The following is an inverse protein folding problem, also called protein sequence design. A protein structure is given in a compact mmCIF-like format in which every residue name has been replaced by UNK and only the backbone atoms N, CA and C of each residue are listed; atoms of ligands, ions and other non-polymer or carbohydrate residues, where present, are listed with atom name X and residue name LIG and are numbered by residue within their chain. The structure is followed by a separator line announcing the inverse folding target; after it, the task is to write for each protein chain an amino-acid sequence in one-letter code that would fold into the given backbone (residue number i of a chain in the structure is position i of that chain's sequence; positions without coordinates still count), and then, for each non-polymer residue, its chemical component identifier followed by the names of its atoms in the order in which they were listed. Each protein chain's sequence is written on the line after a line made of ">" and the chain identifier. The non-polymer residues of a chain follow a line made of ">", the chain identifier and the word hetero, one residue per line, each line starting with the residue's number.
data_IF_334357895438
#
_entry.id   IF_334357895438
#
_cell.length_a   1.000
_cell.length_b   1.000
_cell.length_c   1.000
_cell.angle_alpha   90.00
_cell.angle_beta   90.00
_cell.angle_gamma   90.00
#
_symmetry.space_group_name_H-M   'P 1'
#
loop_
_entity.id
_entity.type
_entity.pdbx_description
1 polymer ?
#
# COMPACT_ATOMS: atom_id res chain seq x y z
N UNK A 1 5.70 -13.04 38.81
CA UNK A 1 4.88 -11.55 38.92
C UNK A 1 4.94 -10.04 39.74
N UNK A 2 4.69 -10.34 40.98
CA UNK A 2 5.38 -9.78 42.32
C UNK A 2 6.86 -9.13 42.47
N UNK A 3 7.58 -8.97 41.79
CA UNK A 3 8.92 -8.69 42.14
C UNK A 3 9.30 -7.28 41.68
N UNK A 4 8.67 -6.84 40.41
CA UNK A 4 8.71 -5.67 39.61
C UNK A 4 8.34 -4.50 40.24
N UNK A 5 7.68 -4.66 40.78
CA UNK A 5 6.84 -3.54 41.84
C UNK A 5 7.24 -3.10 43.17
N UNK A 6 8.58 -4.10 43.54
CA UNK A 6 8.81 -3.83 44.87
C UNK A 6 9.62 -2.51 45.12
N UNK A 7 9.27 -1.42 45.90
CA UNK A 7 10.54 -0.97 46.10
C UNK A 7 11.97 -1.05 46.69
N UNK A 8 12.68 -0.97 46.52
CA UNK A 8 14.39 -1.54 47.05
C UNK A 8 13.40 -1.25 48.79
N UNK A 9 14.01 -2.72 50.09
CA UNK A 9 13.59 -2.05 50.52
C UNK A 9 15.30 -1.44 51.38
N UNK A 10 14.79 0.19 52.45
CA UNK A 10 15.59 0.78 53.16
C UNK A 10 16.15 -0.08 53.96
N UNK A 11 17.03 -0.36 53.29
CA UNK A 11 18.73 -1.17 53.69
C UNK A 11 19.89 -0.40 53.40
N UNK A 12 20.65 -0.85 54.54
CA UNK A 12 21.71 -0.12 54.95
C UNK A 12 22.79 0.16 53.99
N UNK A 13 22.56 -1.26 52.67
CA UNK A 13 23.83 -1.30 51.70
C UNK A 13 22.53 -1.80 50.34
N UNK A 14 21.79 -0.68 49.76
CA UNK A 14 21.47 -0.22 48.38
C UNK A 14 22.25 -1.25 47.19
N UNK A 15 23.24 -0.87 47.07
CA UNK A 15 24.00 -1.43 45.97
C UNK A 15 24.21 -2.73 45.75
N UNK A 16 24.21 -3.18 47.26
CA UNK A 16 24.79 -4.48 47.50
C UNK A 16 23.38 -5.93 47.22
N UNK A 17 22.68 -5.17 47.65
CA UNK A 17 21.15 -5.61 47.62
C UNK A 17 20.91 -5.79 46.22
N UNK A 18 20.95 -3.84 45.36
CA UNK A 18 20.67 -3.62 43.53
C UNK A 18 21.67 -5.41 43.16
N UNK A 19 23.09 -5.74 43.62
CA UNK A 19 23.67 -6.31 42.76
C UNK A 19 23.06 -7.96 43.35
N UNK A 20 22.77 -8.53 44.41
CA UNK A 20 21.77 -9.79 44.46
C UNK A 20 20.47 -10.28 43.73
N UNK A 21 19.86 -8.26 43.62
CA UNK A 21 18.47 -8.50 42.62
C UNK A 21 19.15 -8.89 41.35
N UNK A 22 20.06 -8.07 40.90
CA UNK A 22 20.42 -8.50 39.85
C UNK A 22 20.50 -10.20 38.89
N UNK A 23 21.15 -10.48 39.86
CA UNK A 23 21.71 -11.94 39.78
C UNK A 23 20.69 -13.29 39.68
N UNK A 24 19.47 -12.60 40.56
CA UNK A 24 17.96 -13.64 40.35
C UNK A 24 17.69 -13.28 39.47
N UNK A 25 17.14 -11.90 38.45
CA UNK A 25 16.81 -11.61 37.15
C UNK A 25 17.71 -11.93 36.52
N UNK A 26 19.02 -12.23 36.16
CA UNK A 26 20.07 -12.88 35.06
C UNK A 26 19.44 -14.31 34.97
N UNK A 27 19.27 -15.02 36.40
CA UNK A 27 19.00 -16.39 36.78
C UNK A 27 17.67 -16.49 35.98
N UNK A 28 16.63 -15.89 36.76
CA UNK A 28 15.18 -15.92 36.35
C UNK A 28 14.91 -15.51 34.39
N UNK A 29 15.95 -14.79 33.92
CA UNK A 29 15.86 -14.52 32.85
C UNK A 29 16.54 -15.61 31.51
N UNK A 30 17.84 -16.40 32.54
CA UNK A 30 18.08 -17.48 31.68
C UNK A 30 17.02 -18.70 31.71
N UNK A 31 15.94 -18.65 32.76
CA UNK A 31 15.30 -20.17 32.63
C UNK A 31 14.02 -19.29 30.89
N UNK A 32 13.74 -18.18 31.19
CA UNK A 32 12.99 -18.04 30.20
C UNK A 32 13.41 -17.57 28.87
N UNK A 33 14.69 -17.83 28.40
CA UNK A 33 15.74 -16.88 26.97
C UNK A 33 15.40 -18.14 26.20
N UNK A 34 15.56 -18.08 24.95
CA UNK A 34 16.25 -19.04 23.94
C UNK A 34 17.74 -19.71 24.47
N UNK A 35 18.35 -21.06 24.34
CA UNK A 35 19.22 -21.32 24.95
C UNK A 35 20.13 -20.21 23.95
N UNK A 36 20.24 -20.15 22.65
CA UNK A 36 21.39 -18.84 22.03
C UNK A 36 21.77 -17.52 22.79
N UNK A 37 21.28 -17.19 23.96
CA UNK A 37 21.34 -16.22 24.57
C UNK A 37 21.61 -16.56 25.64
N UNK A 38 21.86 -17.56 26.60
CA UNK A 38 22.63 -18.14 27.32
C UNK A 38 23.91 -17.90 27.97
N UNK A 39 24.66 -17.77 26.40
CA UNK A 39 26.40 -17.36 27.12
C UNK A 39 26.69 -15.63 27.58
N UNK A 40 24.97 -15.24 26.33
CA UNK A 40 25.13 -13.38 27.16
C UNK A 40 24.62 -13.36 28.54
N UNK A 41 23.62 -13.59 28.85
CA UNK A 41 23.43 -13.92 30.57
C UNK A 41 24.53 -14.81 31.15
N UNK A 42 25.25 -15.76 30.91
CA UNK A 42 26.46 -16.16 32.02
C UNK A 42 27.19 -15.40 31.93
N UNK A 43 27.99 -14.74 30.94
CA UNK A 43 28.73 -13.47 30.65
C UNK A 43 28.66 -12.79 31.81
N UNK A 44 27.23 -11.94 32.09
CA UNK A 44 26.63 -11.03 32.74
C UNK A 44 26.66 -11.65 34.24
N UNK A 45 26.38 -12.92 34.62
CA UNK A 45 26.21 -13.49 35.40
C UNK A 45 27.79 -13.26 36.24
N UNK A 46 28.86 -13.88 35.76
CA UNK A 46 29.64 -13.99 36.05
C UNK A 46 30.57 -13.06 36.45
N UNK A 47 30.48 -11.61 36.20
CA UNK A 47 30.69 -10.51 36.23
C UNK A 47 30.00 -9.78 37.42
N UNK A 48 28.74 -10.14 37.70
CA UNK A 48 28.62 -10.22 38.79
C UNK A 48 28.82 -11.21 40.28
N UNK A 49 29.05 -11.86 39.78
CA UNK A 49 29.37 -13.29 40.87
C UNK A 49 31.43 -12.97 41.08
N UNK A 50 32.18 -12.65 40.13
CA UNK A 50 33.28 -12.39 40.52
C UNK A 50 33.71 -11.14 41.07
N UNK A 51 32.37 -9.97 41.22
CA UNK A 51 32.60 -9.06 42.39
C UNK A 51 33.06 -9.10 43.92
N UNK A 52 34.21 -8.90 44.05
CA UNK A 52 34.68 -8.75 45.22
C UNK A 52 35.54 -7.37 46.05
N UNK A 53 34.43 -7.44 46.90
CA UNK A 53 34.25 -5.81 47.82
C UNK A 53 35.52 -5.38 47.93
N UNK A 54 36.07 -4.56 47.41
CA UNK A 54 37.77 -4.25 47.52
C UNK A 54 37.63 -3.84 49.05
N UNK A 55 39.08 -4.98 49.60
CA UNK A 55 39.67 -4.65 51.02
C UNK A 55 39.85 -3.48 51.06
N UNK A 56 39.00 -2.99 52.80
CA UNK A 56 39.70 -1.27 52.77
C UNK A 56 40.66 -1.21 53.29
N UNK A 57 41.62 -1.20 52.53
CA UNK A 57 42.91 -0.76 53.14
C UNK A 57 44.18 -1.12 52.24
N UNK A 58 43.55 -1.87 50.85
CA UNK A 58 44.40 -1.91 50.34
C UNK A 58 45.00 -0.56 48.74
N UNK A 59 44.50 0.40 48.73
CA UNK A 59 44.78 1.70 48.31
C UNK A 59 44.77 2.75 48.96
N UNK A 60 46.24 2.60 49.32
CA UNK A 60 46.99 3.81 49.94
C UNK A 60 49.12 3.16 49.51
N UNK A 61 49.06 3.79 48.08
CA UNK A 61 49.94 4.69 47.43
C UNK A 61 49.67 4.85 45.94
N UNK A 62 50.32 5.71 45.16
CA UNK A 62 50.49 5.81 44.03
C UNK A 62 49.05 6.15 43.07
N UNK A 63 48.64 6.82 42.96
CA UNK A 63 48.93 8.33 41.77
C UNK A 63 47.85 9.17 41.96
N UNK A 64 48.31 10.93 42.14
CA UNK A 64 47.87 11.74 42.18
C UNK A 64 48.01 12.21 40.30
N UNK A 65 46.86 12.87 40.25
CA UNK A 65 46.18 14.10 38.65
C UNK A 65 45.42 12.60 37.79
N UNK A 66 44.27 12.75 38.66
CA UNK A 66 43.42 13.30 37.29
C UNK A 66 42.33 12.98 38.07
N UNK A 67 41.07 13.89 38.53
CA UNK A 67 39.69 13.61 39.21
C UNK A 67 38.14 13.99 38.59
N UNK A 68 38.85 12.65 38.09
CA UNK A 68 37.65 11.75 37.69
C UNK A 68 36.44 11.57 38.19
N UNK A 69 35.34 12.04 38.15
CA UNK A 69 34.01 11.37 39.93
C UNK A 69 34.23 10.19 39.64
N UNK A 70 34.83 9.76 40.91
CA UNK A 70 34.48 8.49 41.16
C UNK A 70 33.73 7.92 41.66
N UNK A 71 32.80 7.48 40.95
CA UNK A 71 31.81 6.81 40.88
C UNK A 71 31.62 5.44 42.13
N UNK A 72 31.33 4.91 42.75
CA UNK A 72 31.53 3.64 43.37
C UNK A 72 31.42 2.77 42.06
N UNK A 73 32.81 2.07 42.27
CA UNK A 73 33.04 1.06 40.84
C UNK A 73 31.94 0.03 40.92
N UNK A 74 31.06 -0.33 42.43
CA UNK A 74 30.04 -0.68 41.87
C UNK A 74 29.10 -0.51 41.46
N UNK A 75 28.35 1.03 41.58
CA UNK A 75 27.75 1.54 40.78
C UNK A 75 27.58 1.54 39.66
N UNK A 76 28.95 1.43 38.97
CA UNK A 76 28.83 1.68 37.51
C UNK A 76 28.67 0.21 36.89
N UNK A 77 29.36 -0.81 37.50
CA UNK A 77 29.15 -2.19 37.26
C UNK A 77 27.80 -2.16 37.38
N UNK A 78 26.75 -1.98 38.21
CA UNK A 78 25.64 -2.23 38.38
C UNK A 78 25.06 -1.17 37.38
N UNK A 79 25.17 -0.48 36.85
CA UNK A 79 24.73 0.37 35.56
C UNK A 79 25.41 -0.41 34.73
N UNK A 80 25.84 -0.96 34.17
CA UNK A 80 26.13 -1.56 32.88
C UNK A 80 25.82 -2.93 32.72
N UNK A 81 25.48 -3.30 33.73
CA UNK A 81 24.76 -4.74 33.82
C UNK A 81 23.36 -4.10 33.68
N UNK A 82 22.29 -2.95 33.84
CA UNK A 82 21.27 -2.96 33.66
C UNK A 82 21.58 -2.55 32.41
N UNK A 83 22.02 -1.61 31.91
CA UNK A 83 22.53 -1.48 30.09
C UNK A 83 22.65 -2.72 29.12
N UNK A 84 23.21 -3.25 29.83
CA UNK A 84 23.50 -5.04 29.29
C UNK A 84 21.97 -6.00 29.11
N UNK A 85 21.58 -5.92 30.34
CA UNK A 85 20.08 -6.31 30.19
C UNK A 85 19.44 -5.47 29.57
N UNK A 86 18.71 -4.57 29.20
CA UNK A 86 17.93 -4.12 28.58
C UNK A 86 18.55 -4.11 27.14
N UNK A 87 19.77 -4.01 26.65
CA UNK A 87 20.39 -4.55 25.57
C UNK A 87 20.00 -5.76 25.05
N UNK A 88 20.19 -6.87 25.72
CA UNK A 88 19.68 -8.11 25.74
C UNK A 88 18.20 -8.14 25.19
N UNK A 89 17.33 -7.53 26.17
CA UNK A 89 16.02 -7.45 25.73
C UNK A 89 15.31 -6.56 24.43
N UNK A 90 16.28 -6.03 24.06
CA UNK A 90 15.90 -5.72 22.39
C UNK A 90 16.46 -6.93 21.50
N UNK A 91 17.60 -7.77 21.66
CA UNK A 91 17.95 -8.76 21.33
C UNK A 91 16.65 -9.57 21.35
N UNK A 92 16.02 -10.33 22.73
CA UNK A 92 14.72 -11.13 22.70
C UNK A 92 14.04 -10.73 22.09
N UNK A 93 13.48 -9.18 21.73
CA UNK A 93 12.33 -8.63 20.93
C UNK A 93 12.91 -9.57 19.63
N UNK A 94 14.12 -9.03 18.81
CA UNK A 94 13.93 -9.76 17.52
C UNK A 94 14.24 -10.84 17.28
N UNK A 95 14.53 -11.63 18.66
CA UNK A 95 14.38 -13.49 18.47
C UNK A 95 12.49 -13.48 18.47
N UNK A 96 11.86 -13.12 19.66
CA UNK A 96 10.40 -13.33 19.64
C UNK A 96 9.55 -12.69 18.26
N UNK A 97 10.34 -11.81 17.52
CA UNK A 97 9.58 -11.63 16.35
C UNK A 97 10.16 -12.25 15.26
N UNK A 98 11.48 -12.96 15.04
CA UNK A 98 12.12 -13.47 14.16
C UNK A 98 11.03 -15.13 14.58
N UNK A 99 10.73 -15.29 15.92
CA UNK A 99 10.14 -17.21 16.09
C UNK A 99 8.79 -16.82 15.83
N UNK A 100 8.06 -15.44 16.04
CA UNK A 100 6.68 -15.57 15.51
C UNK A 100 6.20 -15.70 14.22
N UNK A 101 7.44 -14.73 13.79
CA UNK A 101 7.27 -14.92 11.79
C UNK A 101 7.65 -16.53 11.24
N UNK A 102 8.61 -16.81 12.43
CA UNK A 102 8.33 -18.52 10.89
C UNK A 102 7.68 -19.06 12.12
N UNK A 103 7.25 -18.67 12.76
CA UNK A 103 5.65 -19.99 13.35
C UNK A 103 4.81 -19.68 12.42
N UNK A 104 4.25 -18.39 11.84
CA UNK A 104 3.13 -18.10 11.24
C UNK A 104 2.97 -18.87 9.93
N UNK A 105 1.76 -18.43 9.48
CA UNK A 105 1.33 -19.10 8.52
C UNK A 105 1.64 -17.82 6.96
N UNK A 106 2.17 -18.31 5.74
CA UNK A 106 1.90 -17.60 4.75
C UNK A 106 0.73 -15.90 4.49
N UNK A 107 -0.47 -16.97 4.92
CA UNK A 107 -1.72 -16.00 5.10
C UNK A 107 -1.51 -15.19 6.04
N UNK A 108 -1.12 -15.65 7.25
CA UNK A 108 -0.86 -14.75 8.90
C UNK A 108 -0.26 -13.19 8.18
N UNK A 109 1.06 -13.83 8.23
CA UNK A 109 2.43 -13.41 7.29
C UNK A 109 1.50 -11.93 6.50
N UNK A 110 0.87 -12.53 5.54
CA UNK A 110 0.28 -11.41 4.81
C UNK A 110 -0.92 -10.76 5.39
N UNK A 111 -1.93 -10.91 6.05
CA UNK A 111 -2.37 -10.37 7.06
C UNK A 111 -1.82 -9.47 8.16
N UNK A 112 -0.99 -9.68 8.60
CA UNK A 112 0.12 -8.94 9.65
C UNK A 112 0.81 -7.55 8.80
N UNK A 113 1.13 -8.09 7.94
CA UNK A 113 1.79 -7.09 6.46
C UNK A 113 0.99 -6.18 6.55
N UNK A 114 -0.41 -6.51 6.03
CA UNK A 114 -1.60 -5.67 5.10
C UNK A 114 -1.78 -4.78 6.94
N UNK A 115 -2.08 -5.57 7.90
CA UNK A 115 -2.29 -4.62 8.63
C UNK A 115 -1.69 -3.77 9.48
N UNK A 116 -0.35 -3.71 9.29
CA UNK A 116 0.78 -2.79 9.17
C UNK A 116 0.92 -1.77 8.38
N UNK A 117 0.94 -2.00 7.12
CA UNK A 117 0.67 -1.60 6.25
C UNK A 117 -0.48 0.28 5.86
N UNK A 118 -2.02 -0.84 6.44
CA UNK A 118 -2.80 0.42 6.53
C UNK A 118 -2.27 1.52 7.89
N UNK A 119 -2.19 0.85 9.00
CA UNK A 119 -1.66 1.51 10.53
C UNK A 119 -0.68 2.95 9.63
N UNK A 120 0.45 2.31 9.57
CA UNK A 120 1.59 3.38 8.74
C UNK A 120 0.60 4.24 8.21
N UNK A 121 0.08 3.87 6.63
CA UNK A 121 -0.45 4.73 5.90
C UNK A 121 -1.23 5.55 6.47
N UNK A 122 -2.23 5.47 7.11
CA UNK A 122 -3.00 6.67 7.83
C UNK A 122 -2.11 7.34 8.82
N UNK A 123 -1.23 6.62 9.64
CA UNK A 123 -0.37 7.45 10.27
C UNK A 123 0.36 8.36 9.81
N UNK A 124 0.99 8.14 8.38
CA UNK A 124 1.45 8.90 7.59
C UNK A 124 0.87 10.19 7.06
N UNK A 125 -0.85 9.74 6.33
CA UNK A 125 -1.44 10.82 5.68
C UNK A 125 -2.45 11.65 7.11
N UNK A 126 -2.29 11.24 8.12
CA UNK A 126 -2.71 12.41 8.91
C UNK A 126 -1.46 13.40 9.77
N UNK A 127 -0.42 12.89 10.01
CA UNK A 127 0.74 13.68 10.10
C UNK A 127 0.63 14.41 8.91
N UNK A 128 0.82 13.71 7.67
CA UNK A 128 1.07 14.97 6.43
C UNK A 128 -0.13 16.25 6.24
N UNK A 129 -0.79 15.65 6.68
CA UNK A 129 -2.44 16.52 6.14
C UNK A 129 -2.92 17.23 7.56
N UNK A 130 -2.45 16.79 9.10
CA UNK A 130 -3.10 17.50 10.36
C UNK A 130 -2.16 17.52 11.26
N UNK A 131 -0.76 17.96 10.31
CA UNK A 131 0.03 18.41 11.56
C UNK A 131 0.02 19.41 12.18
N UNK A 132 -0.89 20.65 11.84
CA UNK A 132 -1.04 22.37 12.10
C UNK A 132 -2.49 21.91 12.91
N UNK A 133 -3.51 21.45 12.53
CA UNK A 133 -4.99 21.29 12.43
C UNK A 133 -5.95 20.39 13.02
N UNK A 134 -6.03 19.56 14.51
CA UNK A 134 -6.93 19.20 15.29
C UNK A 134 -6.71 17.89 15.17
N UNK A 135 -7.13 16.60 16.14
CA UNK A 135 -5.98 15.57 15.84
C UNK A 135 -7.30 14.92 15.65
N UNK A 136 -8.20 15.18 15.18
CA UNK A 136 -9.50 14.15 14.83
C UNK A 136 -9.62 13.77 13.74
N UNK A 137 -8.67 13.88 12.55
CA UNK A 137 -9.21 13.48 10.94
C UNK A 137 -10.14 14.50 10.60
N UNK A 138 -10.64 15.24 11.17
CA UNK A 138 -12.27 16.25 10.71
C UNK A 138 -11.28 17.01 9.19
N UNK A 139 -10.58 17.80 9.28
CA UNK A 139 -10.00 17.96 7.78
C UNK A 139 -9.92 16.98 6.23
N UNK A 140 -9.29 15.58 6.94
CA UNK A 140 -9.48 14.19 5.97
C UNK A 140 -10.88 14.52 5.32
N UNK A 141 -12.14 14.05 6.19
CA UNK A 141 -13.40 13.36 6.19
C UNK A 141 -13.85 14.83 5.26
N UNK A 142 -14.30 15.93 5.93
CA UNK A 142 -14.23 17.28 4.98
C UNK A 142 -13.47 17.04 4.00
N UNK A 143 -12.61 17.19 3.61
CA UNK A 143 -11.77 16.61 1.85
C UNK A 143 -12.46 16.11 1.15
N UNK A 144 -12.62 14.61 1.73
CA UNK A 144 -13.19 12.90 1.23
C UNK A 144 -15.10 13.64 1.14
N UNK A 145 -15.76 14.01 1.22
CA UNK A 145 -16.81 14.54 1.43
C UNK A 145 -17.36 15.54 0.01
N UNK A 146 -16.22 16.80 0.52
CA UNK A 146 -16.86 17.72 -0.75
C UNK A 146 -16.29 17.34 -1.97
N UNK A 147 -14.78 16.51 -1.89
CA UNK A 147 -14.17 15.89 -3.55
C UNK A 147 -15.86 15.04 -3.98
N UNK A 148 -16.27 14.09 -2.85
CA UNK A 148 -17.36 13.14 -3.40
C UNK A 148 -18.63 13.46 -3.44
N UNK A 149 -18.81 14.79 -3.33
CA UNK A 149 -20.12 15.49 -3.49
C UNK A 149 -20.55 16.09 -4.86
N UNK A 150 -18.42 16.52 -5.79
CA UNK A 150 -18.82 17.22 -6.95
C UNK A 150 -18.95 15.84 -8.10
N UNK A 151 -19.46 15.13 -7.76
CA UNK A 151 -20.28 13.82 -8.90
C UNK A 151 -20.99 15.24 -10.12
N UNK A 152 -20.63 14.53 -11.20
CA UNK A 152 -21.29 15.28 -12.51
C UNK A 152 -23.08 15.29 -12.64
N UNK A 153 -23.92 16.05 -12.95
CA UNK A 153 -25.43 15.17 -13.01
C UNK A 153 -25.27 14.24 -14.26
N UNK A 154 -24.58 14.38 -15.23
CA UNK A 154 -24.28 13.50 -16.47
C UNK A 154 -24.10 12.12 -16.20
N UNK A 155 -23.16 11.75 -14.88
CA UNK A 155 -23.12 10.74 -14.87
C UNK A 155 -23.96 9.72 -13.67
N UNK A 156 -24.52 11.03 -12.59
CA UNK A 156 -25.83 10.42 -11.96
C UNK A 156 -26.62 9.63 -12.91
N UNK A 157 -27.21 10.44 -13.81
CA UNK A 157 -28.25 10.31 -14.85
C UNK A 157 -27.61 9.02 -15.37
N UNK A 158 -26.54 8.73 -15.88
CA UNK A 158 -26.32 7.71 -16.42
C UNK A 158 -26.38 5.92 -15.83
N UNK A 159 -25.98 6.29 -14.24
CA UNK A 159 -25.48 5.09 -13.64
C UNK A 159 -26.87 4.99 -12.22
N UNK A 160 -28.19 5.88 -12.28
CA UNK A 160 -28.50 5.73 -11.25
C UNK A 160 -29.79 4.28 -11.44
N UNK A 161 -30.02 4.27 -10.00
CA UNK A 161 -29.89 4.66 -8.63
C UNK A 161 -28.46 4.01 -8.31
N UNK A 162 -27.38 4.98 -8.05
CA UNK A 162 -25.96 4.53 -7.62
C UNK A 162 -26.39 4.99 -5.99
N UNK A 163 -25.64 3.68 -4.95
CA UNK A 163 -25.93 3.71 -3.64
C UNK A 163 -24.53 4.84 -3.23
N UNK A 164 -25.41 5.69 -1.88
CA UNK A 164 -24.05 6.55 -1.70
C UNK A 164 -23.11 6.32 -1.34
N UNK A 165 -23.03 5.10 -1.09
CA UNK A 165 -21.51 4.51 -0.55
C UNK A 165 -20.65 4.34 -1.88
N UNK A 166 -21.39 4.03 -2.72
CA UNK A 166 -20.71 3.84 -4.28
C UNK A 166 -20.45 5.56 -5.17
N UNK A 167 -20.86 6.91 -4.45
CA UNK A 167 -20.49 7.96 -5.33
C UNK A 167 -19.38 8.10 -5.78
N UNK A 168 -18.36 7.87 -4.36
CA UNK A 168 -16.46 8.48 -4.53
C UNK A 168 -16.27 7.32 -5.66
N UNK A 169 -17.07 6.31 -5.94
CA UNK A 169 -16.46 5.23 -6.76
C UNK A 169 -16.01 6.05 -8.40
N UNK A 170 -17.64 6.06 -8.63
CA UNK A 170 -17.95 7.15 -10.00
C UNK A 170 -17.44 8.12 -9.80
N UNK A 171 -17.04 8.83 -9.02
CA UNK A 171 -16.59 10.57 -8.82
C UNK A 171 -14.92 9.83 -9.02
N UNK A 172 -14.53 8.85 -8.38
CA UNK A 172 -13.04 8.06 -9.08
C UNK A 172 -12.78 7.96 -10.68
N UNK A 173 -13.60 7.06 -11.28
CA UNK A 173 -13.83 7.02 -12.65
C UNK A 173 -13.86 7.91 -13.02
N UNK A 174 -14.98 9.28 -12.85
CA UNK A 174 -14.56 10.40 -13.89
C UNK A 174 -13.47 10.98 -13.55
N UNK A 175 -12.86 10.86 -13.05
CA UNK A 175 -11.27 11.29 -12.79
C UNK A 175 -10.67 10.71 -13.72
N UNK A 176 -10.65 9.47 -13.47
CA UNK A 176 -9.66 8.92 -14.62
C UNK A 176 -9.91 8.93 -15.84
N UNK A 177 -11.38 8.95 -15.89
CA UNK A 177 -11.71 9.49 -17.43
C UNK A 177 -11.42 10.61 -17.66
N UNK A 178 -10.44 11.50 -17.35
CA UNK A 178 -10.32 12.87 -17.74
C UNK A 178 -8.85 13.18 -18.73
N UNK A 179 -8.57 14.06 -19.47
CA UNK A 179 -6.75 13.93 -19.83
C UNK A 179 -5.71 14.34 -19.31
N UNK A 180 -6.42 15.17 -18.04
CA UNK A 180 -5.81 15.96 -16.82
C UNK A 180 -4.89 14.81 -16.12
N UNK A 181 -3.73 14.86 -15.90
CA UNK A 181 -3.01 13.71 -15.12
C UNK A 181 -3.66 13.69 -13.20
N UNK A 182 -4.13 12.83 -12.88
CA UNK A 182 -4.25 12.45 -11.41
C UNK A 182 -3.40 12.79 -10.81
N UNK A 183 -3.25 13.80 -9.79
CA UNK A 183 -2.55 14.14 -8.66
C UNK A 183 -3.06 14.41 -7.33
N UNK A 184 -2.56 14.47 -6.14
CA UNK A 184 -2.79 14.72 -4.88
C UNK A 184 -1.70 15.70 -3.96
N UNK A 185 -2.04 16.78 -4.04
CA UNK A 185 -1.22 17.67 -3.80
C UNK A 185 -0.72 17.64 -2.29
N UNK A 186 0.22 17.33 -1.72
CA UNK A 186 1.09 17.33 -0.51
C UNK A 186 0.62 18.86 0.17
N UNK A 187 0.23 19.13 1.35
CA UNK A 187 0.08 20.42 2.11
C UNK A 187 1.57 21.34 2.31
N UNK A 188 1.75 22.10 1.59
CA UNK A 188 2.90 23.03 1.20
C UNK A 188 3.63 23.79 2.74
N UNK A 189 3.49 22.81 3.97
CA UNK A 189 4.32 23.11 5.01
C UNK A 189 5.74 22.17 5.00
N UNK A 190 5.57 21.19 4.02
CA UNK A 190 6.74 20.70 3.71
C UNK A 190 7.80 21.14 2.48
N UNK A 191 7.82 22.12 2.25
CA UNK A 191 8.43 22.22 0.52
C UNK A 191 8.87 23.92 1.28
N UNK A 192 9.60 23.73 2.16
CA UNK A 192 10.86 25.34 2.92
C UNK A 192 11.00 25.96 1.28
N UNK A 193 10.63 26.83 0.69
CA UNK A 193 10.59 27.95 -0.53
C UNK A 193 9.58 28.56 -1.41
N UNK A 194 8.11 28.26 -0.79
CA UNK A 194 7.21 28.20 -2.46
C UNK A 194 6.31 29.01 -1.82
N UNK A 195 6.65 30.32 -1.04
CA UNK A 195 5.52 31.22 -1.11
C UNK A 195 5.76 32.11 -2.30
N UNK A 196 6.01 31.86 -3.10
CA UNK A 196 6.32 32.85 -4.50
C UNK A 196 5.11 32.32 -5.52
N UNK A 197 4.66 31.41 -5.80
CA UNK A 197 3.67 31.29 -7.18
C UNK A 197 2.55 31.22 -7.14
N UNK A 198 1.58 32.26 -5.65
CA UNK A 198 0.42 31.95 -5.95
C UNK A 198 -0.06 32.63 -6.48
N UNK A 199 0.12 34.14 -7.55
CA UNK A 199 -0.11 34.76 -7.90
C UNK A 199 -1.09 34.21 -9.69
N UNK A 200 -0.76 33.15 -10.42
CA UNK A 200 -1.13 33.01 -11.89
C UNK A 200 -1.74 31.36 -11.73
N UNK A 201 -2.42 30.94 -10.67
CA UNK A 201 -2.68 29.70 -11.03
C UNK A 201 -4.12 29.78 -12.09
N UNK A 202 -4.05 30.34 -13.46
CA UNK A 202 -5.01 30.29 -14.11
C UNK A 202 -5.27 28.93 -14.51
N UNK A 203 -6.96 29.21 -13.91
CA UNK A 203 -8.41 27.86 -14.31
C UNK A 203 -8.56 26.81 -14.80
N UNK A 204 -7.35 26.25 -14.85
CA UNK A 204 -7.85 25.03 -15.09
C UNK A 204 -8.21 23.68 -14.44
N UNK A 205 -9.44 23.19 -14.73
CA UNK A 205 -10.06 22.02 -13.94
C UNK A 205 -8.60 21.28 -13.18
N UNK A 206 -8.96 21.33 -12.04
CA UNK A 206 -7.46 20.46 -11.06
C UNK A 206 -8.19 19.09 -10.94
N UNK A 207 -6.92 17.94 -11.59
CA UNK A 207 -8.05 16.69 -11.12
C UNK A 207 -7.13 15.81 -10.06
N UNK A 208 -7.51 16.79 -8.75
CA UNK A 208 -7.03 16.49 -7.88
C UNK A 208 -7.66 15.63 -6.94
N UNK A 209 -7.20 14.27 -6.60
CA UNK A 209 -7.73 13.53 -5.93
C UNK A 209 -7.48 13.92 -3.95
N UNK A 210 -8.51 12.86 -3.81
CA UNK A 210 -8.43 13.84 -1.78
C UNK A 210 -7.44 12.51 -1.28
N UNK A 211 -6.36 12.73 -0.37
CA UNK A 211 -5.52 12.45 0.87
C UNK A 211 -5.51 11.05 0.73
N UNK A 212 -6.92 10.67 0.99
CA UNK A 212 -6.80 8.93 0.99
C UNK A 212 -6.38 8.46 0.05
N UNK A 213 -6.30 9.01 -1.43
CA UNK A 213 -5.40 8.14 -2.61
C UNK A 213 -4.30 8.68 -2.69
N UNK A 214 -3.38 9.51 -1.38
CA UNK A 214 -2.16 9.48 -1.44
C UNK A 214 -0.76 8.47 -2.30
N UNK A 215 -1.07 7.12 -1.47
CA UNK A 215 -0.55 5.82 -1.62
C UNK A 215 -0.61 5.76 -2.88
N UNK A 216 -1.77 5.37 -3.36
CA UNK A 216 -2.27 4.78 -5.11
C UNK A 216 -2.54 5.70 -6.01
N UNK A 217 -1.94 6.85 -5.58
CA UNK A 217 -2.00 8.04 -6.86
C UNK A 217 -1.17 7.65 -7.91
N UNK A 218 0.12 7.14 -7.82
CA UNK A 218 0.91 6.77 -8.97
C UNK A 218 0.69 5.65 -9.80
N UNK A 219 -0.21 4.62 -8.86
CA UNK A 219 -1.18 4.02 -9.32
C UNK A 219 -2.04 3.76 -10.34
N UNK A 220 -2.99 4.97 -9.96
CA UNK A 220 -4.21 5.43 -10.71
C UNK A 220 -3.81 6.25 -11.77
N UNK A 221 -2.32 7.06 -11.59
CA UNK A 221 -2.16 7.71 -13.19
C UNK A 221 -1.38 6.73 -13.65
N UNK A 222 -0.66 5.59 -13.34
CA UNK A 222 -0.97 4.21 -14.82
C UNK A 222 -1.49 3.88 -15.26
N UNK A 223 -2.80 3.55 -14.15
CA UNK A 223 -4.36 3.10 -14.90
C UNK A 223 -4.83 4.09 -15.58
N UNK A 224 -4.61 5.37 -15.39
CA UNK A 224 -5.10 6.75 -16.40
C UNK A 224 -4.12 6.14 -17.67
N UNK A 225 -2.94 6.05 -17.59
CA UNK A 225 -2.38 6.55 -19.34
C UNK A 225 -2.47 4.70 -19.22
N UNK A 226 -2.98 3.86 -19.23
CA UNK A 226 -3.45 2.70 -19.65
C UNK A 226 -4.63 2.54 -20.39
N UNK A 227 -5.49 3.64 -19.64
CA UNK A 227 -6.81 3.59 -20.55
C UNK A 227 -6.91 4.43 -21.24
N UNK A 228 -5.38 5.29 -22.10
CA UNK A 228 -5.44 6.12 -23.04
C UNK A 228 -5.37 5.63 -24.02
N UNK A 229 -3.74 4.60 -23.53
CA UNK A 229 -3.56 3.39 -24.32
C UNK A 229 -4.23 2.22 -25.32
N UNK A 230 -5.23 2.21 -24.37
CA UNK A 230 -6.32 1.43 -25.00
C UNK A 230 -7.32 1.93 -26.08
N UNK A 231 -7.57 2.94 -25.54
CA UNK A 231 -8.33 4.03 -26.80
C UNK A 231 -7.67 4.12 -27.67
N UNK A 232 -6.29 4.92 -27.75
CA UNK A 232 -5.54 4.65 -28.70
C UNK A 232 -5.24 3.32 -29.78
N UNK A 233 -5.02 2.71 -29.16
CA UNK A 233 -4.87 1.42 -29.99
C UNK A 233 -6.65 1.27 -30.58
N UNK A 234 -7.70 1.18 -30.08
CA UNK A 234 -8.76 0.91 -30.31
C UNK A 234 -9.23 1.98 -31.85
N UNK A 235 -8.56 3.27 -31.41
CA UNK A 235 -9.15 4.30 -32.66
C UNK A 235 -8.24 3.74 -33.64
N UNK A 236 -7.11 3.48 -33.73
CA UNK A 236 -5.97 3.19 -34.50
C UNK A 236 -6.59 2.13 -35.24
N UNK A 237 -6.92 0.69 -34.25
CA UNK A 237 -7.40 -0.20 -34.92
C UNK A 237 -9.34 0.22 -35.93
N UNK A 238 -10.26 1.08 -35.54
CA UNK A 238 -10.70 1.55 -36.28
C UNK A 238 -11.18 2.38 -37.80
N UNK A 239 -9.53 3.34 -37.30
CA UNK A 239 -8.95 3.70 -38.58
C UNK A 239 -8.39 2.89 -39.75
N UNK A 240 -7.54 1.98 -39.30
CA UNK A 240 -7.03 1.16 -40.42
C UNK A 240 -8.14 -0.08 -40.41
N UNK A 241 -9.01 -0.52 -40.31
CA UNK A 241 -9.72 -1.27 -40.82
C UNK A 241 -9.38 -2.68 -41.22
N UNK A 242 -8.42 -3.27 -40.87
CA UNK A 242 -7.89 -4.22 -41.48
C UNK A 242 -8.18 -5.43 -40.93
N UNK A 243 -8.60 -6.72 -42.37
CA UNK A 243 -9.35 -7.92 -41.86
C UNK A 243 -8.79 -9.15 -40.96
N UNK A 244 -9.01 -9.67 -40.25
CA UNK A 244 -8.48 -11.26 -39.86
C UNK A 244 -7.23 -11.09 -39.65
N UNK A 245 -6.05 -11.99 -39.47
CA UNK A 245 -4.78 -12.58 -38.73
C UNK A 245 -3.98 -10.51 -38.24
N UNK A 246 -4.24 -9.61 -39.73
CA UNK A 246 -3.15 -8.60 -39.90
C UNK A 246 -4.17 -7.80 -39.14
N UNK A 247 -4.96 -7.89 -38.99
CA UNK A 247 -5.05 -6.91 -37.96
C UNK A 247 -5.35 -6.92 -36.21
N UNK A 248 -5.02 -8.58 -36.08
CA UNK A 248 -4.39 -8.81 -34.72
C UNK A 248 -2.94 -8.41 -34.90
N UNK A 249 -1.95 -9.09 -35.53
CA UNK A 249 -1.24 -8.48 -35.81
C UNK A 249 -0.74 -6.81 -35.34
N UNK A 250 -0.91 -5.93 -36.36
CA UNK A 250 -1.50 -4.60 -36.05
C UNK A 250 -1.74 -4.79 -34.47
N UNK A 251 -2.73 -4.59 -33.70
CA UNK A 251 -2.75 -4.29 -32.46
C UNK A 251 -1.72 -5.18 -31.71
N UNK A 252 -1.35 -6.29 -31.38
CA UNK A 252 -0.54 -6.73 -30.84
C UNK A 252 0.46 -5.80 -30.70
N UNK A 253 1.43 -5.34 -31.95
CA UNK A 253 2.56 -4.33 -32.12
C UNK A 253 2.14 -2.73 -31.23
N UNK A 254 1.30 -2.62 -31.80
CA UNK A 254 1.05 -1.22 -31.28
C UNK A 254 0.78 -0.93 -29.83
N UNK A 255 0.14 -2.08 -29.03
CA UNK A 255 -0.18 -2.02 -27.76
C UNK A 255 1.11 -2.36 -27.20
N UNK A 256 2.02 -3.15 -27.99
CA UNK A 256 3.43 -3.39 -27.19
C UNK A 256 4.39 -2.47 -27.05
N UNK A 257 3.87 -1.57 -28.33
CA UNK A 257 4.72 -0.06 -27.93
C UNK A 257 4.33 0.66 -26.62
N UNK A 258 2.85 1.34 -26.71
CA UNK A 258 2.25 1.64 -25.84
C UNK A 258 2.43 1.50 -24.45
N UNK A 259 2.47 0.11 -24.21
CA UNK A 259 3.14 -0.50 -22.62
C UNK A 259 4.08 -0.60 -22.59
N UNK A 260 5.07 -0.68 -23.42
CA UNK A 260 6.75 -0.05 -23.22
C UNK A 260 6.77 1.12 -22.92
N UNK A 261 6.35 2.15 -23.37
CA UNK A 261 6.60 3.22 -22.72
C UNK A 261 5.45 3.86 -21.69
N UNK A 262 4.31 3.12 -21.28
CA UNK A 262 3.62 3.31 -19.81
C UNK A 262 4.56 2.96 -18.74
N UNK A 263 5.06 1.44 -19.06
CA UNK A 263 6.05 0.81 -18.05
C UNK A 263 7.65 0.88 -17.97
N UNK A 264 8.36 1.94 -18.61
CA UNK A 264 9.10 2.17 -18.65
C UNK A 264 9.10 3.81 -17.68
N UNK A 265 8.00 4.52 -18.24
CA UNK A 265 7.57 5.54 -16.85
C UNK A 265 7.33 5.61 -15.44
N UNK A 266 7.42 4.19 -15.01
CA UNK A 266 7.59 3.75 -13.71
C UNK A 266 8.53 3.13 -13.49
N UNK A 267 9.50 3.21 -14.31
CA UNK A 267 11.13 2.75 -13.69
C UNK A 267 11.88 3.32 -14.10
N UNK A 268 12.15 4.65 -14.84
CA UNK A 268 13.05 5.34 -15.33
C UNK A 268 13.02 6.86 -14.15
N UNK A 269 14.58 7.48 -14.67
CA UNK A 269 14.93 8.52 -13.75
C UNK A 269 13.26 9.68 -14.89
N UNK A 270 12.82 10.50 -14.03
CA UNK A 270 12.26 11.10 -14.38
C UNK A 270 12.34 11.78 -15.67
N UNK A 271 12.84 11.49 -17.03
CA UNK A 271 12.61 11.81 -18.00
C UNK A 271 11.74 13.28 -18.48
N UNK A 272 11.78 14.06 -18.96
CA UNK A 272 11.28 15.57 -18.74
C UNK A 272 9.74 15.14 -19.18
N UNK A 273 9.10 15.65 -18.29
CA UNK A 273 8.06 15.03 -18.94
C UNK A 273 6.71 15.76 -20.03
N UNK A 274 6.37 14.50 -20.80
CA UNK A 274 5.32 15.24 -21.48
C UNK A 274 5.64 15.03 -22.89
N UNK A 275 6.89 14.37 -23.46
CA UNK A 275 7.18 13.56 -24.83
C UNK A 275 6.97 12.54 -24.93
N UNK A 276 6.07 11.68 -24.65
CA UNK A 276 6.10 10.08 -24.84
C UNK A 276 6.37 10.16 -26.46
N UNK A 277 7.11 8.62 -26.78
CA UNK A 277 7.60 8.89 -28.02
C UNK A 277 6.76 8.60 -28.87
N UNK A 278 5.44 8.98 -29.10
CA UNK A 278 4.67 8.35 -30.20
C UNK A 278 4.91 8.87 -31.75
N UNK A 279 6.40 9.08 -31.99
CA UNK A 279 7.12 9.43 -32.87
C UNK A 279 6.56 8.11 -34.19
N UNK A 280 6.90 6.87 -33.56
CA UNK A 280 6.61 5.71 -34.54
C UNK A 280 5.07 4.82 -34.52
N UNK A 281 4.00 5.67 -34.19
CA UNK A 281 2.23 5.01 -34.28
C UNK A 281 2.27 5.55 -35.63
N UNK A 282 2.39 6.85 -36.35
CA UNK A 282 1.97 7.12 -37.79
C UNK A 282 2.58 5.88 -38.56
N UNK A 283 4.46 5.63 -38.25
CA UNK A 283 4.43 4.79 -39.56
C UNK A 283 4.28 3.29 -39.39
N UNK A 284 3.44 2.61 -38.19
CA UNK A 284 3.06 1.81 -38.29
C UNK A 284 1.58 1.05 -38.65
N UNK A 285 1.12 2.02 -38.44
CA UNK A 285 -0.04 2.58 -39.30
C UNK A 285 0.02 2.65 -40.67
N UNK A 286 1.32 3.42 -41.43
CA UNK A 286 1.48 3.46 -42.78
C UNK A 286 1.84 1.66 -42.99
N UNK A 287 2.47 1.34 -42.46
CA UNK A 287 3.20 0.15 -42.81
C UNK A 287 2.28 -1.09 -42.94
N UNK A 288 1.53 -1.06 -42.09
CA UNK A 288 0.14 -1.44 -41.87
C UNK A 288 -1.11 -1.72 -43.32
N UNK A 289 -1.05 -0.76 -43.42
CA UNK A 289 -2.13 -0.31 -45.00
C UNK A 289 -0.99 -0.85 -45.99
N UNK A 290 -0.01 -0.66 -46.60
CA UNK A 290 1.32 -0.57 -47.28
C UNK A 290 0.70 -1.77 -48.68
N UNK A 291 0.73 -1.60 -49.88
CA UNK A 291 0.96 -0.88 -50.64
C UNK A 291 0.08 0.73 -50.59
N UNK A 292 0.65 1.93 -50.13
CA UNK A 292 -0.32 3.17 -50.82
C UNK A 292 0.33 3.83 -51.71
N UNK A 293 -0.17 4.88 -52.15
CA UNK A 293 0.02 5.84 -52.86
C UNK A 293 0.93 7.01 -51.75
N UNK A 294 1.51 7.69 -52.25
CA UNK A 294 2.53 9.22 -51.36
C UNK A 294 0.90 10.05 -50.71
N UNK A 295 0.27 10.77 -51.34
CA UNK A 295 -0.96 11.15 -51.03
C UNK A 295 -1.68 10.61 -50.07
N UNK A 296 -1.84 9.52 -50.53
CA UNK A 296 -2.42 8.33 -49.08
C UNK A 296 -1.81 8.35 -47.86
N UNK A 297 -1.03 8.19 -48.02
CA UNK A 297 0.30 7.80 -47.05
C UNK A 297 0.03 9.38 -46.00
N UNK A 298 -0.14 10.57 -46.80
CA UNK A 298 0.52 11.88 -46.34
C UNK A 298 -1.09 12.11 -45.30
N UNK A 299 -2.58 11.60 -46.18
CA UNK A 299 -3.75 11.99 -45.49
C UNK A 299 -3.34 10.43 -44.39
N UNK A 300 -2.78 9.62 -44.39
CA UNK A 300 -3.33 8.33 -43.42
C UNK A 300 -2.39 9.25 -42.38
N UNK A 301 -1.43 9.64 -42.14
CA UNK A 301 -0.51 10.34 -41.06
C UNK A 301 -1.35 11.28 -40.77
N UNK A 302 -1.58 12.24 -40.97
CA UNK A 302 -2.92 13.52 -40.98
C UNK A 302 -4.01 12.70 -40.12
N UNK A 303 -4.44 11.61 -40.14
CA UNK A 303 -5.52 11.47 -39.79
C UNK A 303 -4.96 10.94 -38.56
N UNK A 304 -4.20 10.03 -38.70
CA UNK A 304 -3.45 9.48 -37.60
C UNK A 304 -3.43 10.15 -36.28
N UNK A 305 -2.43 11.74 -36.93
CA UNK A 305 -2.12 12.73 -35.82
C UNK A 305 -3.35 13.18 -35.11
N UNK A 306 -4.35 13.54 -35.82
CA UNK A 306 -5.59 14.30 -35.11
C UNK A 306 -6.34 13.03 -34.32
N UNK A 307 -6.46 11.82 -34.77
CA UNK A 307 -7.07 11.02 -33.70
C UNK A 307 -6.46 10.76 -32.87
N UNK A 308 -5.14 10.81 -32.34
CA UNK A 308 -3.81 10.88 -31.32
C UNK A 308 -4.50 12.26 -30.60
N UNK A 309 -5.28 13.10 -31.14
CA UNK A 309 -5.23 14.84 -30.16
C UNK A 309 -6.77 14.40 -29.25
N UNK A 310 -6.46 14.71 -27.62
CA UNK A 310 -7.68 14.12 -27.18
C UNK A 310 -8.82 14.78 -27.16
N UNK A 311 -8.96 15.70 -28.24
CA UNK A 311 -10.08 16.78 -28.44
C UNK A 311 -10.60 16.04 -29.69
N UNK A 312 -10.27 14.88 -30.20
CA UNK A 312 -11.01 14.51 -31.21
C UNK A 312 -12.10 13.66 -30.75
N UNK A 313 -13.29 14.18 -31.67
CA UNK A 313 -14.46 13.24 -31.28
C UNK A 313 -14.77 12.00 -30.99
N UNK A 314 -13.83 10.97 -32.27
CA UNK A 314 -13.70 9.32 -32.03
C UNK A 314 -12.86 9.16 -30.95
N UNK A 315 -11.94 9.61 -30.41
CA UNK A 315 -11.05 9.53 -29.54
C UNK A 315 -12.15 9.70 -28.04
N UNK A 316 -12.63 10.94 -27.61
CA UNK A 316 -13.86 11.04 -26.59
C UNK A 316 -14.84 9.92 -26.82
N UNK A 317 -15.07 9.76 -27.63
CA UNK A 317 -16.49 8.68 -27.94
C UNK A 317 -15.71 7.66 -27.45
N UNK A 318 -14.98 6.73 -27.96
CA UNK A 318 -14.78 5.72 -27.33
C UNK A 318 -13.99 5.72 -26.13
N UNK A 319 -13.18 7.04 -25.80
CA UNK A 319 -12.91 6.98 -24.04
C UNK A 319 -13.86 6.89 -23.12
N UNK A 320 -15.36 7.39 -23.52
CA UNK A 320 -16.20 7.85 -22.57
C UNK A 320 -16.84 6.30 -22.51
N UNK A 321 -16.85 5.75 -23.76
CA UNK A 321 -17.44 4.06 -23.50
C UNK A 321 -17.12 3.29 -22.70
N UNK A 322 -15.73 3.46 -22.66
CA UNK A 322 -14.63 2.58 -22.22
C UNK A 322 -14.85 2.97 -20.63
N UNK A 323 -14.43 3.96 -20.07
CA UNK A 323 -14.97 4.63 -19.02
C UNK A 323 -16.20 4.19 -18.14
N UNK A 324 -17.05 4.57 -18.80
CA UNK A 324 -18.60 4.10 -18.52
C UNK A 324 -18.75 2.74 -18.49
N UNK A 325 -17.91 2.15 -19.09
CA UNK A 325 -18.40 0.20 -19.40
C UNK A 325 -17.37 0.23 -18.27
N UNK A 326 -16.09 0.29 -17.45
CA UNK A 326 -15.71 -0.08 -16.36
C UNK A 326 -16.11 0.12 -15.45
N UNK A 327 -16.83 1.71 -15.15
CA UNK A 327 -17.70 2.26 -13.89
C UNK A 327 -18.89 1.19 -14.00
N UNK A 328 -19.52 0.60 -14.54
CA UNK A 328 -20.48 -0.37 -14.33
C UNK A 328 -20.21 -1.51 -13.81
N UNK A 329 -19.16 -2.21 -14.44
CA UNK A 329 -18.61 -3.78 -13.63
C UNK A 329 -17.76 -3.54 -12.95
N UNK A 330 -17.26 -2.02 -12.46
CA UNK A 330 -16.97 -2.07 -10.77
C UNK A 330 -17.99 -1.70 -9.86
N UNK A 331 -19.58 -1.20 -10.10
CA UNK A 331 -20.20 -0.84 -8.99
C UNK A 331 -20.52 -2.29 -9.08
N UNK A 332 -20.66 -3.41 -9.86
CA UNK A 332 -21.44 -4.23 -10.28
C UNK A 332 -21.18 -5.09 -9.17
N UNK A 333 -19.43 -5.11 -9.40
CA UNK A 333 -18.56 -6.31 -8.72
C UNK A 333 -18.53 -5.65 -6.66
N UNK A 334 -18.50 -4.60 -6.82
CA UNK A 334 -18.59 -4.07 -5.11
C UNK A 334 -20.27 -4.25 -4.99
N UNK A 335 -21.37 -4.22 -5.75
CA UNK A 335 -22.31 -4.89 -4.90
C UNK A 335 -23.00 -6.75 -4.38
N UNK A 336 -21.91 -6.93 -5.52
CA UNK A 336 -21.95 -8.84 -5.60
C UNK A 336 -20.97 -8.99 -3.92
N UNK A 337 -19.75 -7.85 -3.65
CA UNK A 337 -19.13 -8.23 -2.75
C UNK A 337 -20.13 -8.15 -1.63
N UNK A 338 -20.64 -6.72 -1.68
CA UNK A 338 -21.35 -6.66 -0.38
C UNK A 338 -22.31 -7.51 -0.21
N UNK A 339 -23.32 -8.91 -0.32
CA UNK A 339 -24.24 -9.48 -0.59
C UNK A 339 -23.48 -10.64 -0.12
N UNK A 340 -22.32 -11.15 -0.56
CA UNK A 340 -21.67 -12.07 0.02
C UNK A 340 -21.15 -12.17 1.73
N UNK A 341 -20.97 -11.25 2.39
CA UNK A 341 -20.85 -10.81 3.54
C UNK A 341 -21.98 -11.08 4.88
N UNK A 342 -23.03 -10.56 3.91
CA UNK A 342 -24.35 -10.74 4.65
C UNK A 342 -24.97 -12.14 4.82
N UNK A 343 -24.45 -13.15 4.15
CA UNK A 343 -24.70 -14.12 4.13
C UNK A 343 -23.95 -15.33 4.99
N UNK A 344 -22.48 -14.97 4.37
CA UNK A 344 -21.52 -15.83 5.16
C UNK A 344 -21.52 -15.98 6.82
N UNK A 345 -22.43 -14.48 7.84
CA UNK A 345 -22.79 -14.68 8.65
C UNK A 345 -23.63 -15.67 8.99
N UNK A 346 -24.26 -16.42 8.29
CA UNK A 346 -25.45 -17.37 8.33
C UNK A 346 -24.66 -18.60 7.23
N UNK A 347 -23.79 -19.18 7.70
CA UNK A 347 -23.29 -20.61 7.28
C UNK A 347 -23.51 -21.15 8.96
N UNK A 348 -24.40 -21.69 8.98
CA UNK A 348 -25.30 -23.00 10.31
C UNK A 348 -23.93 -23.95 10.03
N UNK A 349 -23.28 -23.88 10.89
CA UNK A 349 -22.35 -25.40 10.58
C UNK A 349 -22.96 -26.52 10.29
N UNK A 350 -22.33 -26.87 8.89
CA UNK A 350 -23.17 -28.42 8.69
C UNK A 350 -22.97 -29.42 9.67
N UNK A 351 -21.93 -29.38 10.36
CA UNK A 351 -21.57 -30.10 11.55
C UNK A 351 -21.71 -29.60 12.92
N UNK A 352 -22.63 -30.16 13.89
CA UNK A 352 -22.56 -30.02 15.20
C UNK A 352 -21.66 -31.29 15.70
N UNK A 353 -20.35 -30.83 16.00
CA UNK A 353 -19.54 -31.35 16.79
C UNK A 353 -19.96 -31.18 18.21
N UNK A 354 -20.52 -32.50 18.45
CA UNK A 354 -20.63 -33.38 19.68
C UNK A 354 -19.51 -33.59 20.82
N UNK A 355 -19.41 -32.61 21.86
CA UNK A 355 -17.73 -33.09 22.28
C UNK A 355 -17.88 -34.55 22.90
N UNK A 356 -16.70 -35.47 22.57
CA UNK A 356 -15.94 -36.50 23.46
C UNK A 356 -14.60 -36.96 22.75
N UNK A 357 -13.36 -35.99 22.34
CA UNK A 357 -12.26 -36.56 21.71
C UNK A 357 -11.75 -36.95 23.60
N UNK A 358 -11.37 -38.02 24.10
CA UNK A 358 -10.75 -37.93 25.13
C UNK A 358 -9.68 -38.49 24.59
N UNK A 359 -8.72 -37.84 24.81
CA UNK A 359 -6.99 -38.10 24.55
C UNK A 359 -5.90 -37.71 23.60
N UNK A 360 -6.10 -36.33 23.53
CA UNK A 360 -4.63 -35.75 22.68
C UNK A 360 -4.93 -33.82 23.17
N UNK A 361 -4.63 -33.51 24.16
CA UNK A 361 -4.21 -31.99 24.45
C UNK A 361 -3.45 -31.70 22.94
N UNK A 362 -4.47 -31.13 22.32
CA UNK A 362 -4.04 -30.02 21.01
C UNK A 362 -3.51 -28.66 21.89
N UNK A 363 -2.38 -28.74 21.30
CA UNK A 363 -1.19 -27.81 21.69
C UNK A 363 -2.42 -26.24 21.16
N UNK A 364 -3.06 -25.10 22.03
CA UNK A 364 -3.58 -23.84 22.06
C UNK A 364 -2.61 -22.92 21.58
N UNK A 365 -2.64 -23.64 19.39
CA UNK A 365 -1.80 -22.43 18.79
C UNK A 365 -2.69 -21.02 18.62
N UNK A 366 -2.21 -19.71 19.15
CA UNK A 366 -3.27 -18.86 18.86
C UNK A 366 -3.77 -18.23 17.37
N UNK A 367 -5.05 -19.31 17.23
CA UNK A 367 -5.06 -18.59 15.52
C UNK A 367 -5.58 -17.39 16.25
N UNK A 368 -4.94 -16.24 15.26
CA UNK A 368 -5.32 -14.89 14.75
C UNK A 368 -6.72 -15.13 13.63
N UNK A 369 -7.48 -14.78 14.33
CA UNK A 369 -8.81 -14.81 13.30
C UNK A 369 -8.36 -13.51 12.09
N UNK A 370 -8.16 -14.24 10.95
CA UNK A 370 -7.77 -13.62 10.33
C UNK A 370 -8.75 -12.97 9.28
N UNK A 371 -9.00 -11.62 8.89
CA UNK A 371 -10.72 -11.10 8.46
C UNK A 371 -10.03 -12.27 6.76
N UNK A 372 -11.30 -12.88 5.97
CA UNK A 372 -11.06 -13.31 4.98
C UNK A 372 -10.83 -12.32 3.53
N UNK A 373 -11.46 -10.75 3.89
CA UNK A 373 -10.76 -9.65 2.82
C UNK A 373 -9.99 -8.95 2.58
N UNK A 374 -8.90 -9.71 3.50
CA UNK A 374 -7.52 -9.18 3.26
C UNK A 374 -6.68 -10.26 2.62
N UNK A 375 -7.14 -11.04 1.46
CA UNK A 375 -6.83 -11.64 0.45
C UNK A 375 -7.12 -10.75 -0.55
N UNK A 376 -6.21 -9.59 -0.89
CA UNK A 376 -5.84 -8.62 -2.08
C UNK A 376 -5.03 -9.54 -3.26
N UNK A 377 -4.85 -10.59 -2.90
CA UNK A 377 -4.72 -11.01 -4.46
C UNK A 377 -6.45 -11.20 -4.85
N UNK A 378 -6.65 -11.20 -5.72
CA UNK A 378 -7.14 -11.73 -6.41
C UNK A 378 -6.77 -12.85 -6.53
N UNK A 379 -7.69 -13.85 -5.51
CA UNK A 379 -7.31 -15.43 -5.79
C UNK A 379 -7.70 -15.55 -7.34
N UNK A 380 -6.87 -16.75 -7.69
CA UNK A 380 -7.39 -17.48 -8.70
C UNK A 380 -8.26 -18.12 -8.38
N UNK A 381 -9.44 -17.67 -8.34
CA UNK A 381 -10.78 -18.40 -8.87
C UNK A 381 -11.00 -18.67 -9.77
N UNK A 382 -10.65 -20.11 -8.95
CA UNK A 382 -10.48 -21.27 -10.63
C UNK A 382 -11.78 -20.65 -11.29
N UNK A 383 -11.96 -20.29 -12.58
CA UNK A 383 -13.12 -20.28 -13.40
C UNK A 383 -14.72 -20.47 -12.64
N UNK A 384 -14.67 -19.21 -12.07
CA UNK A 384 -15.86 -18.38 -11.91
C UNK A 384 -15.74 -17.54 -13.13
N UNK A 385 -16.28 -18.23 -14.42
CA UNK A 385 -15.98 -17.51 -15.48
C UNK A 385 -16.95 -15.79 -15.49
N UNK A 386 -16.11 -14.94 -14.89
CA UNK A 386 -16.66 -13.38 -14.52
C UNK A 386 -16.79 -13.46 -16.58
N UNK A 387 -17.85 -13.04 -16.54
CA UNK A 387 -18.11 -13.15 -18.37
C UNK A 387 -17.13 -11.86 -18.65
N UNK A 388 -16.50 -12.17 -20.31
CA UNK A 388 -15.26 -11.26 -20.72
C UNK A 388 -16.21 -10.18 -20.76
N UNK A 389 -15.48 -9.03 -20.36
CA UNK A 389 -16.23 -7.17 -20.39
C UNK A 389 -16.36 -6.93 -21.61
N UNK A 390 -17.76 -7.38 -22.32
CA UNK A 390 -17.66 -6.79 -24.03
C UNK A 390 -18.11 -5.28 -24.04
N UNK A 391 -17.29 -4.30 -24.29
CA UNK A 391 -18.02 -2.73 -24.32
C UNK A 391 -17.56 -2.41 -25.81
N UNK A 392 -18.40 -2.04 -26.46
CA UNK A 392 -18.53 -1.65 -27.92
C UNK A 392 -17.64 -0.90 -28.25
N UNK A 393 -16.79 -1.53 -29.19
CA UNK A 393 -15.33 -0.35 -29.81
C UNK A 393 -14.30 -1.49 -29.05
N UNK A 394 -14.40 -2.65 -28.32
CA UNK A 394 -12.72 -2.58 -27.38
C UNK A 394 -13.36 -4.44 -27.77
N UNK A 395 -14.12 -4.97 -29.06
CA UNK A 395 -14.77 -6.52 -28.83
C UNK A 395 -13.36 -7.05 -29.38
N UNK A 396 -12.36 -6.94 -29.59
CA UNK A 396 -10.89 -7.38 -30.28
C UNK A 396 -10.66 -8.19 -28.67
N UNK A 397 -9.97 -9.55 -28.93
CA UNK A 397 -9.74 -10.24 -27.57
C UNK A 397 -8.64 -9.70 -26.75
N UNK A 398 -7.35 -9.01 -27.07
CA UNK A 398 -6.08 -8.16 -26.70
C UNK A 398 -6.95 -7.07 -25.93
N UNK A 399 -7.65 -6.11 -26.74
CA UNK A 399 -8.37 -5.27 -25.85
C UNK A 399 -9.49 -5.80 -24.89
N UNK A 400 -10.00 -6.56 -24.83
CA UNK A 400 -10.70 -7.13 -23.74
C UNK A 400 -10.03 -7.92 -22.47
N UNK A 401 -9.05 -8.81 -23.04
CA UNK A 401 -7.86 -8.98 -21.72
C UNK A 401 -7.21 -7.49 -21.19
N UNK A 402 -6.92 -6.55 -21.40
CA UNK A 402 -6.27 -5.69 -21.18
C UNK A 402 -7.16 -5.15 -20.96
N UNK A 403 -8.75 -4.46 -20.97
CA UNK A 403 -9.99 -4.05 -19.80
C UNK A 403 -9.68 -4.87 -18.93
N UNK A 404 -9.77 -6.29 -18.77
CA UNK A 404 -9.75 -6.67 -17.49
C UNK A 404 -8.56 -6.71 -16.99
N UNK A 405 -7.54 -6.22 -17.06
CA UNK A 405 -6.09 -6.00 -16.46
C UNK A 405 -6.83 -4.48 -15.91
N UNK A 406 -6.55 -4.01 -16.32
CA UNK A 406 -6.97 -2.43 -15.59
C UNK A 406 -8.19 -2.76 -14.89
N UNK A 407 -9.34 -3.03 -15.04
CA UNK A 407 -10.20 -3.25 -14.16
C UNK A 407 -9.98 -3.86 -12.98
N UNK A 408 -9.21 -5.27 -13.28
CA UNK A 408 -8.09 -6.12 -11.70
C UNK A 408 -7.85 -4.15 -10.71
N UNK A 409 -7.43 -3.78 -11.64
CA UNK A 409 -6.19 -3.19 -10.97
C UNK A 409 -6.81 -1.91 -10.12
N UNK A 410 -8.15 -1.31 -10.75
CA UNK A 410 -8.84 -1.05 -10.26
C UNK A 410 -9.48 -0.63 -8.82
N UNK A 411 -10.21 -2.20 -9.16
CA UNK A 411 -10.63 -2.60 -7.97
C UNK A 411 -9.60 -2.64 -6.64
N UNK A 412 -8.47 -3.59 -6.81
CA UNK A 412 -7.63 -3.21 -5.84
C UNK A 412 -7.26 -1.71 -5.64
N UNK A 413 -7.12 -0.79 -6.27
CA UNK A 413 -7.30 0.48 -6.05
C UNK A 413 -8.11 0.79 -4.61
N UNK A 414 -9.72 0.30 -5.82
CA UNK A 414 -10.94 0.76 -4.25
C UNK A 414 -11.41 0.08 -3.51
N UNK A 415 -10.53 -1.05 -3.48
CA UNK A 415 -10.61 -2.47 -2.01
C UNK A 415 -9.37 -1.76 -0.87
N UNK A 416 -8.25 -1.11 -1.49
CA UNK A 416 -7.40 -0.86 -0.68
C UNK A 416 -7.48 0.51 0.24
N UNK A 417 -8.51 1.54 -0.68
CA UNK A 417 -8.81 2.87 0.14
C UNK A 417 -10.06 2.65 0.84
N UNK A 418 -11.04 1.87 0.54
CA UNK A 418 -12.13 1.54 0.95
C UNK A 418 -11.56 0.60 2.56
N UNK A 419 -10.08 -0.46 2.74
CA UNK A 419 -10.24 -1.25 3.95
C UNK A 419 -9.30 -0.07 4.54
N UNK A 420 -8.34 1.02 3.54
CA UNK A 420 -7.36 1.83 5.34
C UNK A 420 -8.34 2.47 5.54
N UNK A 421 -9.70 3.57 4.64
CA UNK A 421 -10.14 4.67 5.32
C UNK A 421 -11.72 4.29 5.58
N UNK A 422 -12.43 3.10 5.48
CA UNK A 422 -13.78 2.78 5.42
C UNK A 422 -14.62 3.74 6.53
N UNK A 423 -13.83 3.79 7.73
CA UNK A 423 -14.36 4.28 8.94
C UNK A 423 -14.23 5.58 8.76
N UNK A 424 -14.18 6.18 7.80
CA UNK A 424 -13.57 7.79 7.64
C UNK A 424 -14.27 8.35 6.18
N UNK A 425 -14.83 7.28 5.51
CA UNK A 425 -15.46 7.33 3.90
C UNK A 425 -16.84 6.78 4.23
N UNK A 426 -16.97 6.06 5.34
CA UNK A 426 -18.63 5.62 5.25
C UNK A 426 -19.54 6.20 6.29
#
# INVERSE_FOLDING_TARGET
>A
MQSLHAHLPPTTSPLHYALEFLKVLLRSLRERCAPIRDQAIDQLYTKLDDWRDPIPGAASDQSEGHSEPQGSRLAVLIVDTVKAIVSLAEYMKSDLNTAILGSMSEQDVKAFVLQQAKVRERELVVELWDAKQSPSGQVLRDKWRSWAALVSSSMETSFAPIPPDHKWIVRLMEQLGTNVATSCNVPNSLTPGSEESAVNQTQTPSNELPPHFFFVTPKLLYIQNYLQAITITASLRILVQLPGPRGHEFLDRVWSLLKMEIDEDVHGPPSELGSTKVINLADEVVRAKMPLEANQESQLREAVDRTLRPQDPVFLLLHRRLTEGLTRQVLDHMAAAGDTSRTAGREIPDTLKTGRTIGTRPVKRARVDVPDHLNLSPRSSKEGATAPVVIKGFEEPLLANEIQTVLREIIVCITWVGMVWGDLVW
#
